data_IF_389374295211
#
_entry.id   IF_389374295211
#
_cell.length_a   1.000
_cell.length_b   1.000
_cell.length_c   1.000
_cell.angle_alpha   90.00
_cell.angle_beta   90.00
_cell.angle_gamma   90.00
#
_symmetry.space_group_name_H-M   'P 1'
#
loop_
_entity.id
_entity.type
_entity.pdbx_description
1 polymer ?
#
# COMPACT_ATOMS: atom_id res chain seq x y z
N UNK A 1 14.93 -8.01 -20.74
CA UNK A 1 13.82 -8.20 -20.17
C UNK A 1 14.62 -6.89 -19.03
N UNK A 2 13.82 -5.63 -19.55
CA UNK A 2 14.15 -4.26 -18.20
C UNK A 2 14.14 -5.01 -17.01
N UNK A 3 15.45 -4.55 -16.59
CA UNK A 3 15.30 -5.00 -14.56
C UNK A 3 14.55 -3.74 -14.19
N UNK A 4 13.66 -3.98 -12.82
CA UNK A 4 12.76 -3.13 -12.16
C UNK A 4 14.19 -2.26 -11.94
N UNK A 5 13.92 -0.88 -12.25
CA UNK A 5 14.95 0.16 -11.67
C UNK A 5 14.11 1.52 -11.22
N UNK A 6 14.40 2.23 -10.40
CA UNK A 6 13.80 3.28 -9.89
C UNK A 6 14.48 4.31 -9.54
N UNK A 7 15.99 4.19 -9.81
CA UNK A 7 16.57 5.32 -9.57
C UNK A 7 16.52 6.40 -10.37
N UNK A 8 17.09 7.73 -9.23
CA UNK A 8 16.60 9.05 -9.66
C UNK A 8 14.87 9.30 -9.26
N UNK A 9 13.91 8.34 -9.25
CA UNK A 9 12.86 8.50 -8.71
C UNK A 9 12.45 8.82 -6.70
N UNK A 10 11.52 9.53 -6.04
CA UNK A 10 11.22 9.70 -4.91
C UNK A 10 9.82 9.16 -4.21
N UNK A 11 10.24 8.06 -3.57
CA UNK A 11 8.48 6.99 -3.55
C UNK A 11 7.79 7.48 -1.81
N UNK A 12 6.91 8.36 -1.55
CA UNK A 12 6.34 8.36 -0.38
C UNK A 12 5.24 6.89 -0.17
N UNK A 13 5.75 6.14 1.13
CA UNK A 13 4.87 5.18 1.39
C UNK A 13 4.11 5.47 2.92
N UNK A 14 3.09 5.33 2.64
CA UNK A 14 2.20 5.50 4.38
C UNK A 14 2.17 4.33 4.80
N UNK A 15 2.14 4.46 6.26
CA UNK A 15 2.25 3.37 7.06
C UNK A 15 3.54 2.22 7.14
N UNK A 16 4.57 2.87 6.46
CA UNK A 16 5.38 2.26 6.16
C UNK A 16 6.27 1.93 7.09
N UNK A 17 5.88 1.70 8.67
CA UNK A 17 6.78 1.93 10.25
C UNK A 17 6.62 -0.01 10.20
N UNK A 18 5.94 -0.86 9.63
CA UNK A 18 6.01 -2.13 9.95
C UNK A 18 5.74 -2.92 8.78
N UNK A 19 5.32 -4.40 9.10
CA UNK A 19 4.18 -4.98 7.68
C UNK A 19 4.85 -4.95 6.75
N UNK A 20 3.73 -5.15 5.59
CA UNK A 20 3.78 -4.67 4.24
C UNK A 20 4.33 -3.09 3.92
N UNK A 21 3.77 -2.06 4.62
CA UNK A 21 4.42 -0.62 3.99
C UNK A 21 5.69 -1.10 4.36
N UNK A 22 6.56 -1.39 5.39
CA UNK A 22 7.93 -1.82 5.60
C UNK A 22 8.82 -2.45 4.47
N UNK A 23 8.47 -3.84 4.27
CA UNK A 23 8.82 -4.29 3.13
C UNK A 23 9.16 -3.37 1.72
N UNK A 24 7.96 -2.86 1.48
CA UNK A 24 7.30 -2.22 0.37
C UNK A 24 8.58 -1.10 0.19
N UNK A 25 8.74 -0.34 1.45
CA UNK A 25 9.88 0.63 1.54
C UNK A 25 10.89 0.23 1.37
N UNK A 26 11.23 -0.78 1.96
CA UNK A 26 12.94 -1.85 1.97
C UNK A 26 13.10 -1.97 0.41
N UNK A 27 11.49 -2.95 -0.44
CA UNK A 27 11.66 -3.06 -2.19
C UNK A 27 11.72 -2.32 -3.39
N UNK A 28 11.60 -0.79 -2.44
CA UNK A 28 11.26 0.54 -3.85
C UNK A 28 12.81 0.67 -3.29
N UNK A 29 13.72 1.09 -1.90
CA UNK A 29 15.01 1.32 -1.54
C UNK A 29 16.06 0.72 -2.48
N UNK A 30 16.14 -0.84 -2.68
CA UNK A 30 16.38 -1.80 -3.46
C UNK A 30 17.20 -1.85 -4.45
N UNK A 31 16.05 -1.37 -5.48
CA UNK A 31 15.74 -0.72 -6.74
C UNK A 31 15.99 0.64 -7.28
N UNK A 32 16.73 1.31 -6.23
CA UNK A 32 16.93 2.65 -6.26
C UNK A 32 16.24 3.70 -6.10
N UNK A 33 14.89 4.10 -5.59
CA UNK A 33 14.46 4.61 -5.17
C UNK A 33 15.26 5.36 -3.80
N UNK A 34 14.29 7.12 -3.94
CA UNK A 34 14.57 7.10 -2.58
C UNK A 34 12.96 7.47 -1.71
N UNK A 35 13.13 7.00 -0.72
CA UNK A 35 11.72 6.45 -0.05
C UNK A 35 11.51 7.64 1.58
N UNK A 36 10.25 7.89 1.28
CA UNK A 36 9.87 8.48 2.49
C UNK A 36 9.08 7.17 3.45
N UNK A 37 9.67 7.02 4.62
CA UNK A 37 9.05 6.14 5.47
C UNK A 37 8.12 6.97 6.25
N UNK A 38 6.27 6.89 5.52
CA UNK A 38 5.63 7.81 6.74
C UNK A 38 5.09 6.96 7.96
N UNK A 39 4.95 7.18 8.72
CA UNK A 39 4.40 6.76 9.84
C UNK A 39 3.27 7.50 11.01
N UNK A 40 2.59 7.34 11.85
CA UNK A 40 1.43 8.08 12.38
C UNK A 40 2.60 8.74 13.42
N UNK A 41 1.87 10.02 13.83
CA UNK A 41 3.01 10.73 14.94
C UNK A 41 2.70 10.21 16.63
N UNK A 42 3.35 8.94 16.91
CA UNK A 42 2.92 8.53 17.93
C UNK A 42 5.12 7.80 18.53
N UNK A 43 5.31 7.36 19.31
CA UNK A 43 6.69 7.09 19.64
C UNK A 43 6.86 5.56 19.07
N UNK A 44 6.28 5.08 19.85
CA UNK A 44 6.43 3.54 19.09
C UNK A 44 6.44 3.22 17.38
N UNK A 45 5.96 4.27 16.95
CA UNK A 45 6.41 3.77 15.30
C UNK A 45 6.93 4.77 14.94
N UNK A 46 7.78 6.07 15.20
CA UNK A 46 8.39 6.82 15.41
C UNK A 46 10.04 6.41 15.04
N UNK A 47 9.83 5.07 16.50
CA UNK A 47 10.69 4.05 16.21
C UNK A 47 11.47 3.18 15.62
N UNK A 48 10.01 2.22 15.22
CA UNK A 48 9.98 1.60 14.10
C UNK A 48 9.97 2.08 12.64
N UNK A 49 10.07 3.32 12.49
CA UNK A 49 10.00 3.71 11.03
C UNK A 49 11.49 4.07 10.74
N UNK A 50 12.53 4.65 12.30
CA UNK A 50 13.78 4.79 12.32
C UNK A 50 14.39 3.70 12.04
N UNK A 51 13.73 2.25 12.74
CA UNK A 51 14.69 1.27 12.26
C UNK A 51 14.28 0.55 10.92
N UNK A 52 13.08 0.71 9.96
CA UNK A 52 13.26 0.57 8.58
C UNK A 52 14.17 1.73 7.72
N UNK A 53 13.94 2.61 7.97
CA UNK A 53 15.48 3.55 7.68
C UNK A 53 16.70 3.23 7.97
N UNK A 54 17.02 2.96 9.35
CA UNK A 54 18.55 2.47 9.34
C UNK A 54 18.76 1.39 8.53
N UNK A 55 17.85 -0.01 8.20
CA UNK A 55 18.20 -0.85 7.43
C UNK A 55 18.16 -0.73 5.78
N UNK A 56 17.23 0.56 5.56
CA UNK A 56 17.63 0.75 3.98
C UNK A 56 19.15 1.83 3.92
N UNK A 57 19.57 2.42 4.40
CA UNK A 57 20.88 3.14 4.76
C UNK A 57 22.11 2.30 4.79
N UNK A 58 21.52 0.95 5.38
CA UNK A 58 22.69 0.02 5.96
C UNK A 58 23.21 -1.11 4.68
N UNK A 59 21.48 -0.96 3.74
CA UNK A 59 21.30 -1.66 2.38
C UNK A 59 21.67 -0.75 0.96
N UNK A 60 22.32 0.77 1.46
CA UNK A 60 22.93 1.50 0.41
C UNK A 60 21.93 2.42 0.31
N UNK A 61 20.65 1.84 0.46
CA UNK A 61 19.43 2.51 0.07
C UNK A 61 19.67 4.44 1.08
N UNK A 62 18.69 5.21 0.13
CA UNK A 62 18.43 6.67 0.82
C UNK A 62 16.77 6.55 1.25
N UNK A 63 16.89 6.99 2.80
CA UNK A 63 15.32 7.02 3.14
C UNK A 63 15.42 7.96 4.82
N UNK A 64 13.87 8.52 4.31
CA UNK A 64 13.69 9.67 5.61
C UNK A 64 12.20 9.34 6.09
N UNK A 65 12.52 9.28 7.79
CA UNK A 65 11.27 9.25 8.21
C UNK A 65 10.38 10.35 8.21
N UNK A 66 9.27 10.21 7.65
CA UNK A 66 8.02 11.40 8.05
C UNK A 66 6.93 11.38 8.78
N UNK A 67 6.87 11.48 9.88
CA UNK A 67 5.48 11.71 10.94
C UNK A 67 4.28 12.46 10.33
N UNK A 68 3.32 11.53 9.60
CA UNK A 68 2.26 12.17 9.51
C UNK A 68 0.77 11.42 9.88
N UNK A 69 0.19 11.87 10.39
CA UNK A 69 -1.53 11.31 10.54
C UNK A 69 -2.05 11.22 8.85
N UNK A 70 -2.63 10.65 8.22
CA UNK A 70 -3.09 10.70 6.98
C UNK A 70 -4.10 11.23 6.89
N UNK A 71 -5.25 11.01 8.11
CA UNK A 71 -6.55 11.56 8.25
C UNK A 71 -6.50 12.99 8.09
N UNK A 72 -5.24 13.55 8.33
CA UNK A 72 -5.08 14.83 8.83
C UNK A 72 -4.62 16.13 7.36
N UNK A 73 -5.60 16.29 6.59
CA UNK A 73 -5.11 17.16 5.08
C UNK A 73 -3.72 17.87 5.46
N UNK A 74 -3.79 18.88 6.37
CA UNK A 74 -2.07 19.72 6.95
C UNK A 74 -1.18 19.01 6.96
N UNK A 75 -1.27 17.73 7.40
CA UNK A 75 -0.10 16.62 7.94
C UNK A 75 0.11 15.86 6.25
N UNK A 76 -0.37 15.88 5.59
CA UNK A 76 -0.26 14.98 4.07
C UNK A 76 0.51 16.05 3.43
N UNK A 77 -0.25 17.66 3.28
CA UNK A 77 0.38 18.13 2.33
C UNK A 77 1.79 18.88 2.83
N UNK A 78 2.24 18.88 4.09
CA UNK A 78 3.36 19.05 5.16
C UNK A 78 4.18 17.97 4.50
N UNK A 79 3.90 16.62 5.08
CA UNK A 79 4.46 15.78 4.51
C UNK A 79 5.13 15.56 2.83
N UNK A 80 4.31 16.07 1.66
CA UNK A 80 5.02 16.46 0.81
C UNK A 80 5.77 16.82 0.20
N UNK A 81 5.75 18.33 0.72
CA UNK A 81 6.31 19.48 1.42
C UNK A 81 7.61 19.30 1.58
N UNK A 82 7.40 18.56 2.62
CA UNK A 82 9.22 18.30 3.13
C UNK A 82 9.59 16.69 2.68
N UNK A 83 8.99 16.30 2.05
CA UNK A 83 9.43 15.26 0.98
C UNK A 83 10.22 15.81 -0.32
N UNK A 84 9.48 16.67 -0.80
CA UNK A 84 10.09 17.96 -2.15
C UNK A 84 11.14 18.96 -1.77
N UNK A 85 11.02 19.49 -0.16
CA UNK A 85 12.38 19.27 0.13
C UNK A 85 13.73 19.29 0.44
N UNK A 86 13.37 18.21 0.51
CA UNK A 86 14.67 16.87 1.35
C UNK A 86 14.94 16.38 -0.03
N UNK A 87 14.41 15.96 -1.60
CA UNK A 87 14.42 14.92 -2.86
C UNK A 87 14.21 15.37 -3.63
N UNK A 88 13.74 16.92 -3.66
CA UNK A 88 13.36 17.52 -4.98
C UNK A 88 12.17 16.96 -5.57
N UNK A 89 11.66 15.77 -5.30
CA UNK A 89 10.00 15.86 -6.18
C UNK A 89 9.67 14.76 -5.32
N UNK A 90 8.25 14.33 -5.92
CA UNK A 90 7.51 13.32 -5.62
C UNK A 90 7.26 12.37 -6.82
N UNK A 91 7.73 11.08 -7.14
CA UNK A 91 7.17 10.92 -8.17
C UNK A 91 6.43 9.37 -7.82
N UNK A 92 6.25 9.00 -6.86
CA UNK A 92 5.42 7.08 -6.38
C UNK A 92 4.67 8.05 -5.38
N UNK A 93 3.64 7.53 -5.07
CA UNK A 93 2.81 6.88 -3.66
C UNK A 93 2.57 5.71 -3.93
N UNK A 94 2.74 5.15 -2.57
CA UNK A 94 2.28 4.15 -1.91
C UNK A 94 1.54 3.85 -0.88
N UNK A 95 -0.23 4.56 -1.20
CA UNK A 95 -0.90 4.58 -0.06
C UNK A 95 -1.32 3.20 0.38
N UNK A 96 -0.67 3.15 1.71
CA UNK A 96 -0.46 1.92 2.32
C UNK A 96 -0.89 1.48 3.66
N UNK A 97 -1.08 2.74 4.01
CA UNK A 97 -1.84 3.04 5.88
C UNK A 97 -3.15 2.90 5.90
N UNK A 98 -3.58 1.70 6.73
CA UNK A 98 -4.57 0.81 7.09
C UNK A 98 -4.92 0.19 8.61
N UNK A 99 -5.94 0.05 8.84
CA UNK A 99 -6.85 -0.46 10.37
C UNK A 99 -7.53 -1.20 10.32
N UNK A 100 -7.69 -1.73 10.83
CA UNK A 100 -8.91 -3.09 11.26
C UNK A 100 -9.38 -2.48 12.40
N UNK A 101 -11.54 -2.77 12.71
CA UNK A 101 -11.99 -2.39 13.61
C UNK A 101 -13.20 -3.46 13.79
N UNK A 102 -12.92 -5.12 14.52
CA UNK A 102 -13.73 -6.09 14.31
C UNK A 102 -14.95 -5.93 15.00
N UNK A 103 -15.75 -6.13 14.57
CA UNK A 103 -17.33 -5.80 15.74
C UNK A 103 -18.50 -6.72 14.97
N UNK A 104 -19.32 -6.90 15.68
CA UNK A 104 -20.82 -7.24 15.02
C UNK A 104 -21.57 -6.63 14.67
N UNK A 105 -22.06 -6.51 13.36
CA UNK A 105 -22.74 -5.02 13.10
C UNK A 105 -23.88 -4.32 13.66
N UNK A 106 -24.44 -5.44 15.01
CA UNK A 106 -25.39 -4.46 15.62
C UNK A 106 -24.63 -4.14 17.05
N UNK A 107 -23.42 -4.21 17.19
CA UNK A 107 -22.02 -4.06 18.31
C UNK A 107 -21.29 -3.15 17.51
N UNK A 108 -21.27 -2.73 16.26
CA UNK A 108 -20.18 -1.96 15.72
C UNK A 108 -20.51 -0.41 16.11
N UNK A 109 -19.37 0.65 16.93
CA UNK A 109 -19.76 1.81 16.83
C UNK A 109 -19.42 2.32 16.21
N UNK A 110 -20.26 4.07 15.77
CA UNK A 110 -20.31 5.17 14.26
C UNK A 110 -18.40 5.24 14.74
N UNK A 111 -17.50 5.58 16.01
CA UNK A 111 -16.37 5.81 15.87
C UNK A 111 -15.48 4.49 15.31
N UNK A 112 -15.58 3.73 16.17
CA UNK A 112 -15.06 2.51 15.05
C UNK A 112 -15.30 2.54 13.65
N UNK A 113 -16.26 2.79 12.93
CA UNK A 113 -16.84 2.94 11.76
C UNK A 113 -16.00 3.69 10.82
N UNK A 114 -16.26 4.80 11.57
CA UNK A 114 -15.75 6.03 11.07
C UNK A 114 -14.03 6.28 11.07
N UNK A 115 -13.66 5.53 12.00
CA UNK A 115 -11.77 5.71 12.00
C UNK A 115 -11.14 4.44 10.80
N UNK A 116 -11.88 3.83 10.70
CA UNK A 116 -11.51 2.76 9.29
C UNK A 116 -11.42 3.80 8.02
N UNK A 117 -12.82 4.25 8.05
CA UNK A 117 -13.22 5.01 6.87
C UNK A 117 -11.93 6.26 6.74
N UNK A 118 -11.52 7.27 7.88
CA UNK A 118 -11.15 7.86 7.56
C UNK A 118 -9.25 7.47 7.58
N UNK A 119 -8.66 6.38 7.99
CA UNK A 119 -7.73 5.79 7.52
C UNK A 119 -7.41 5.65 6.34
N UNK A 120 -8.12 4.26 6.29
CA UNK A 120 -8.16 3.46 5.24
C UNK A 120 -8.66 4.06 3.52
N UNK A 121 -10.02 4.58 3.53
CA UNK A 121 -10.48 5.76 2.29
C UNK A 121 -10.14 7.07 2.33
N UNK A 122 -10.15 7.71 3.06
CA UNK A 122 -10.11 8.97 3.53
C UNK A 122 -8.24 9.68 3.39
N UNK A 123 -7.74 8.98 4.19
CA UNK A 123 -6.13 8.97 4.09
C UNK A 123 -5.80 8.54 2.59
N UNK A 124 -6.13 7.94 1.91
CA UNK A 124 -5.69 7.22 0.85
C UNK A 124 -6.02 8.53 -0.42
N UNK A 125 -7.26 8.50 0.21
CA UNK A 125 -7.73 10.24 -1.08
C UNK A 125 -6.93 11.55 -0.64
N UNK A 126 -7.00 11.59 0.45
CA UNK A 126 -6.11 12.85 0.97
C UNK A 126 -4.60 12.74 0.20
N UNK A 127 -3.80 11.77 0.38
CA UNK A 127 -2.40 11.41 -0.05
C UNK A 127 -2.07 11.21 -1.65
N UNK A 128 -3.22 10.57 -2.45
CA UNK A 128 -3.25 10.49 -3.61
C UNK A 128 -3.92 11.48 -4.17
N UNK A 129 -4.64 12.75 -3.80
CA UNK A 129 -4.89 14.41 -4.00
C UNK A 129 -3.33 15.22 -3.85
N UNK A 130 -2.94 15.04 -3.17
CA UNK A 130 -1.79 15.50 -3.05
C UNK A 130 -0.23 14.82 -4.18
N UNK A 131 -0.24 13.62 -4.15
CA UNK A 131 0.77 13.44 -4.92
C UNK A 131 0.09 13.39 -6.67
N UNK A 132 -1.23 13.38 -6.78
CA UNK A 132 -1.29 13.91 -8.02
C UNK A 132 -0.77 15.63 -8.00
N UNK A 133 -1.27 16.48 -7.38
CA UNK A 133 -0.86 18.01 -7.42
C UNK A 133 0.84 18.10 -7.75
N UNK A 134 1.60 17.04 -6.94
CA UNK A 134 2.81 17.25 -6.87
C UNK A 134 3.43 16.79 -8.65
N UNK A 135 2.68 15.65 -9.09
CA UNK A 135 3.12 14.68 -10.33
C UNK A 135 2.74 16.05 -11.70
N UNK A 136 1.47 16.76 -11.26
CA UNK A 136 1.29 17.71 -12.18
C UNK A 136 2.10 19.29 -12.31
N UNK A 137 2.33 19.62 -10.83
CA UNK A 137 3.10 20.57 -10.17
C UNK A 137 4.78 20.36 -11.07
N UNK A 138 5.19 19.19 -11.13
CA UNK A 138 6.22 19.24 -11.61
C UNK A 138 6.24 18.49 -13.07
N UNK A 139 5.41 17.96 -13.46
CA UNK A 139 5.47 17.77 -15.16
C UNK A 139 6.02 16.38 -15.49
N UNK A 140 6.51 15.82 -16.69
CA UNK A 140 6.96 14.62 -16.98
C UNK A 140 8.08 15.15 -17.31
N UNK A 141 9.30 13.54 -16.88
CA UNK A 141 10.60 13.87 -16.74
C UNK A 141 11.29 12.58 -17.37
N UNK A 142 11.02 12.56 -18.62
CA UNK A 142 11.18 11.06 -19.78
C UNK A 142 12.40 10.46 -19.21
N UNK A 143 13.22 12.04 -18.95
CA UNK A 143 15.12 10.44 -18.68
C UNK A 143 15.06 10.02 -17.37
N UNK A 144 13.99 10.34 -16.43
CA UNK A 144 13.99 9.14 -15.23
C UNK A 144 12.55 8.23 -15.19
N UNK A 145 11.53 8.79 -15.89
CA UNK A 145 10.41 7.46 -16.06
C UNK A 145 10.10 7.78 -17.30
N UNK A 146 8.78 7.07 -17.90
CA UNK A 146 8.33 7.34 -19.15
C UNK A 146 6.78 7.98 -18.14
N UNK A 147 6.55 7.26 -17.37
CA UNK A 147 5.32 7.90 -16.44
C UNK A 147 5.37 9.04 -15.82
N UNK A 148 4.64 10.39 -15.86
CA UNK A 148 4.78 11.46 -14.84
C UNK A 148 4.31 11.26 -13.57
N UNK A 149 3.69 10.03 -12.52
CA UNK A 149 3.68 10.00 -11.97
C UNK A 149 2.84 8.24 -11.55
N UNK A 150 3.25 7.98 -10.21
CA UNK A 150 2.71 6.32 -10.18
C UNK A 150 2.10 6.63 -8.42
N UNK A 151 0.58 6.02 -8.94
CA UNK A 151 -0.43 5.84 -7.42
C UNK A 151 -0.56 4.04 -7.49
N UNK A 152 0.05 3.76 -6.21
CA UNK A 152 -0.05 2.10 -5.77
C UNK A 152 -1.18 2.22 -4.83
N UNK A 153 -2.12 1.58 -4.60
CA UNK A 153 -3.16 1.65 -3.27
C UNK A 153 -3.23 0.15 -2.47
N UNK A 154 -2.46 0.05 -1.09
CA UNK A 154 -2.71 -1.48 -0.64
C UNK A 154 -4.12 -1.71 -0.72
N UNK A 155 -4.93 -2.23 -1.40
CA UNK A 155 -6.38 -2.59 -1.27
C UNK A 155 -6.04 -4.19 -0.19
N UNK A 156 -7.53 -4.95 -0.77
CA UNK A 156 -7.66 -6.80 -0.34
C UNK A 156 -8.16 -7.18 -0.94
N UNK A 157 -8.18 -8.58 -0.42
CA UNK A 157 -8.94 -9.97 -0.99
C UNK A 157 -10.30 -9.00 -0.64
N UNK A 158 -10.61 -8.75 0.05
CA UNK A 158 -12.21 -8.15 0.73
C UNK A 158 -12.53 -7.10 0.08
N UNK A 159 -11.97 -6.27 -1.00
CA UNK A 159 -12.66 -5.45 -1.81
C UNK A 159 -13.33 -6.46 -2.64
N UNK A 160 -13.17 -7.78 -3.02
CA UNK A 160 -13.51 -9.26 -4.03
C UNK A 160 -14.69 -9.89 -2.95
N UNK A 161 -14.33 -10.63 -1.77
CA UNK A 161 -14.63 -11.59 -1.10
C UNK A 161 -15.61 -10.84 0.36
N UNK A 162 -16.70 -11.23 0.74
CA UNK A 162 -16.80 -10.61 2.10
C UNK A 162 -15.77 -11.17 3.14
N UNK A 163 -15.95 -10.15 4.26
CA UNK A 163 -15.61 -10.75 5.40
C UNK A 163 -16.56 -10.85 6.66
N UNK A 164 -16.92 -11.37 7.09
CA UNK A 164 -17.96 -11.28 8.65
C UNK A 164 -17.11 -10.45 9.78
N UNK A 165 -17.83 -9.72 10.41
CA UNK A 165 -17.61 -9.30 11.82
C UNK A 165 -16.50 -7.69 11.02
N UNK A 166 -16.15 -7.41 9.85
CA UNK A 166 -15.74 -6.28 9.27
C UNK A 166 -15.93 -5.86 7.93
N UNK A 167 -17.39 -5.50 8.30
CA UNK A 167 -18.30 -4.77 7.22
C UNK A 167 -17.38 -3.19 6.91
N UNK A 168 -17.03 -2.38 7.84
CA UNK A 168 -16.16 -1.19 7.60
C UNK A 168 -14.79 -1.27 7.08
N UNK A 169 -14.33 -2.56 7.48
CA UNK A 169 -12.75 -2.71 6.63
C UNK A 169 -13.35 -3.14 4.97
N UNK A 170 -14.07 -4.37 4.88
CA UNK A 170 -14.51 -4.18 3.42
C UNK A 170 -15.29 -3.36 3.05
N UNK A 171 -16.08 -2.22 3.34
CA UNK A 171 -16.52 -1.49 2.53
C UNK A 171 -15.56 -0.47 2.04
N UNK A 172 -14.42 -0.59 3.22
CA UNK A 172 -13.28 0.74 2.80
C UNK A 172 -12.74 0.34 1.80
N UNK A 173 -12.59 -1.01 1.56
CA UNK A 173 -11.05 -1.88 0.69
C UNK A 173 -12.19 -1.52 -1.18
N UNK A 174 -13.40 -2.00 -0.87
CA UNK A 174 -14.45 -2.20 -1.84
C UNK A 174 -14.32 -0.67 -2.41
N UNK A 175 -14.38 0.32 -1.58
CA UNK A 175 -14.08 1.79 -2.02
C UNK A 175 -13.01 2.26 -2.47
N UNK A 176 -11.88 1.70 -1.82
CA UNK A 176 -10.72 1.99 -2.47
C UNK A 176 -10.46 1.41 -4.25
N UNK A 177 -10.85 0.24 -4.45
CA UNK A 177 -11.13 -0.29 -5.53
C UNK A 177 -11.44 0.68 -7.03
N UNK A 178 -12.40 1.34 -6.22
CA UNK A 178 -13.31 2.07 -7.34
C UNK A 178 -12.49 3.82 -7.36
N UNK A 179 -12.39 4.16 -6.40
CA UNK A 179 -11.18 4.88 -6.24
C UNK A 179 -10.28 5.18 -7.08
N UNK A 180 -9.36 3.71 -7.39
CA UNK A 180 -8.18 3.45 -7.80
C UNK A 180 -8.79 3.77 -9.47
N UNK A 181 -9.75 2.74 -9.92
CA UNK A 181 -10.06 2.90 -11.19
C UNK A 181 -10.71 4.27 -11.83
N UNK A 182 -11.72 4.80 -11.01
CA UNK A 182 -11.70 6.34 -11.23
C UNK A 182 -10.62 7.39 -11.48
N UNK A 183 -9.68 7.20 -10.72
CA UNK A 183 -8.27 8.05 -10.82
C UNK A 183 -7.68 7.68 -12.00
N UNK A 184 -7.70 6.20 -12.25
CA UNK A 184 -6.70 5.45 -13.52
C UNK A 184 -7.55 6.06 -14.54
N UNK A 185 -8.49 6.11 -14.83
CA UNK A 185 -8.89 6.60 -16.34
C UNK A 185 -9.11 8.18 -16.09
N UNK A 186 -8.95 9.28 -15.14
CA UNK A 186 -9.34 10.63 -15.23
C UNK A 186 -7.34 10.92 -15.42
N UNK A 187 -6.96 10.00 -14.69
CA UNK A 187 -5.30 10.50 -15.33
C UNK A 187 -4.65 10.07 -15.99
N UNK A 188 -4.56 8.63 -17.08
CA UNK A 188 -4.26 8.38 -18.12
C UNK A 188 -3.64 8.93 -19.07
N UNK A 189 -4.49 10.53 -19.27
CA UNK A 189 -4.29 11.14 -20.23
C UNK A 189 -2.76 12.28 -19.58
N UNK A 190 -2.51 12.51 -18.79
CA UNK A 190 -1.59 12.88 -18.03
C UNK A 190 -0.24 12.33 -18.05
N UNK A 191 -0.53 10.69 -18.03
CA UNK A 191 0.29 9.81 -18.01
C UNK A 191 1.00 9.31 -16.70
N UNK A 192 0.20 9.43 -16.08
CA UNK A 192 -0.21 9.13 -14.26
C UNK A 192 -0.71 7.51 -14.34
N UNK A 193 -0.19 6.31 -13.87
CA UNK A 193 -0.49 5.33 -13.64
C UNK A 193 -0.85 5.05 -11.96
N UNK A 194 -2.29 4.75 -12.33
CA UNK A 194 -2.75 4.34 -10.99
C UNK A 194 -3.20 3.01 -10.75
N UNK A 195 -2.75 1.82 -9.96
CA UNK A 195 -3.16 0.55 -9.77
C UNK A 195 -3.48 0.36 -8.33
N UNK A 196 -3.82 -0.66 -7.88
CA UNK A 196 -3.89 -1.57 -6.58
C UNK A 196 -2.87 -3.03 -6.59
N UNK A 197 -2.43 -3.28 -5.52
CA UNK A 197 -2.56 -4.61 -5.03
C UNK A 197 -3.94 -4.85 -3.88
N UNK A 198 -4.38 -5.94 -4.23
CA UNK A 198 -4.83 -6.63 -2.98
C UNK A 198 -4.59 -8.06 -2.39
N UNK A 199 -3.78 -7.95 -1.29
CA UNK A 199 -3.34 -8.84 -0.86
C UNK A 199 -4.31 -9.83 -0.01
N UNK A 200 -3.92 -11.03 0.06
CA UNK A 200 -4.95 -11.68 0.87
C UNK A 200 -4.22 -12.38 2.70
N UNK A 201 -3.78 -13.08 2.90
CA UNK A 201 -3.66 -13.09 4.34
C UNK A 201 -1.80 -13.47 3.60
N UNK A 202 -1.48 -11.92 4.65
CA UNK A 202 -0.17 -11.61 4.86
C UNK A 202 0.17 -11.85 6.06
N UNK A 203 1.57 -12.21 6.86
CA UNK A 203 2.08 -12.39 7.84
C UNK A 203 2.69 -11.21 8.62
N UNK A 204 1.47 -10.09 9.03
CA UNK A 204 1.56 -8.95 9.58
C UNK A 204 1.69 -8.87 11.04
N UNK A 205 2.08 -7.70 11.76
CA UNK A 205 1.52 -7.60 13.09
C UNK A 205 -0.20 -7.96 13.43
N UNK A 206 -0.46 -6.76 12.58
CA UNK A 206 -1.85 -6.43 12.40
C UNK A 206 -2.90 -7.72 12.45
N UNK A 207 -2.82 -8.83 11.85
CA UNK A 207 -3.44 -9.97 12.02
C UNK A 207 -2.70 -11.56 12.78
N UNK A 208 -1.97 -11.15 13.52
CA UNK A 208 -1.08 -12.00 14.51
C UNK A 208 -1.87 -13.16 14.59
N UNK A 209 -3.04 -12.82 15.31
CA UNK A 209 -4.13 -13.99 15.81
C UNK A 209 -4.68 -14.92 15.03
N UNK A 210 -4.59 -14.92 13.92
CA UNK A 210 -4.58 -15.46 12.41
C UNK A 210 -3.77 -16.69 12.28
N UNK A 211 -2.67 -16.55 12.73
CA UNK A 211 -1.55 -17.39 12.48
C UNK A 211 -0.30 -17.83 13.87
N UNK A 212 -0.68 -17.21 14.81
CA UNK A 212 0.48 -17.31 15.99
C UNK A 212 0.17 -18.68 16.78
N UNK A 213 -1.04 -19.36 16.59
CA UNK A 213 -1.25 -20.50 17.05
C UNK A 213 -1.13 -21.88 16.00
N UNK A 214 -0.65 -22.65 16.22
CA UNK A 214 -0.84 -24.01 15.12
C UNK A 214 -2.31 -24.43 14.52
N UNK A 215 -3.09 -24.08 15.51
CA UNK A 215 -4.39 -24.35 14.97
C UNK A 215 -5.12 -22.80 13.75
N UNK A 216 -4.91 -21.73 14.66
CA UNK A 216 -5.20 -20.65 14.03
C UNK A 216 -4.38 -20.58 12.30
N UNK A 217 -3.38 -20.91 12.18
CA UNK A 217 -2.06 -21.48 11.16
C UNK A 217 -2.81 -22.30 10.50
N UNK A 218 -3.61 -23.84 10.76
CA UNK A 218 -3.83 -24.49 9.93
C UNK A 218 -5.72 -24.21 9.37
N UNK A 219 -6.18 -24.11 10.33
CA UNK A 219 -7.57 -22.92 9.75
C UNK A 219 -7.05 -22.28 8.77
N UNK A 220 -6.43 -21.32 8.62
CA UNK A 220 -5.82 -20.21 7.86
C UNK A 220 -5.63 -20.54 6.48
N UNK A 221 -4.60 -21.41 6.37
CA UNK A 221 -4.14 -22.51 5.21
C UNK A 221 -5.10 -23.49 4.87
N UNK A 222 -5.98 -23.66 5.31
CA UNK A 222 -7.45 -24.77 4.54
C UNK A 222 -8.12 -23.45 3.26
N UNK A 223 -7.37 -22.21 3.80
CA UNK A 223 -8.45 -21.39 3.07
C UNK A 223 -7.54 -20.51 1.98
N UNK A 224 -6.14 -20.89 1.61
CA UNK A 224 -5.26 -20.66 0.79
C UNK A 224 -4.85 -22.14 -0.15
N UNK A 225 -5.03 -22.18 -1.39
CA UNK A 225 -4.72 -23.10 -2.20
C UNK A 225 -3.48 -23.76 -2.53
N UNK A 226 -2.54 -21.95 -2.43
CA UNK A 226 -0.93 -22.22 -2.50
C UNK A 226 -0.37 -23.19 -1.36
N UNK A 227 -0.81 -23.05 -0.44
CA UNK A 227 -0.37 -23.80 1.02
C UNK A 227 1.07 -22.82 1.99
N UNK A 228 0.96 -21.94 1.76
CA UNK A 228 1.45 -21.35 2.47
C UNK A 228 0.78 -19.91 2.84
N UNK A 229 0.88 -19.27 4.02
CA UNK A 229 0.41 -17.53 4.31
C UNK A 229 1.59 -16.90 3.36
N UNK A 230 1.18 -15.40 2.88
CA UNK A 230 2.13 -14.89 2.13
C UNK A 230 2.75 -13.93 3.10
N UNK A 231 3.99 -13.62 2.76
CA UNK A 231 4.91 -12.72 3.55
C UNK A 231 4.46 -11.11 3.14
N UNK A 232 5.59 -10.48 3.80
CA UNK A 232 5.29 -8.94 2.79
C UNK A 232 6.13 -8.50 1.91
N UNK A 233 6.95 -9.36 1.67
CA UNK A 233 8.19 -9.14 0.50
C UNK A 233 7.11 -10.08 -0.82
N UNK A 234 6.27 -10.66 -0.41
CA UNK A 234 5.24 -10.97 -2.07
C UNK A 234 4.67 -9.65 -2.35
N UNK A 235 3.89 -8.70 -1.46
CA UNK A 235 3.61 -7.62 -1.95
C UNK A 235 4.26 -7.04 -2.35
N UNK A 236 5.42 -6.38 -1.72
CA UNK A 236 6.52 -5.74 -2.17
C UNK A 236 6.84 -5.45 -3.51
N UNK A 237 7.65 -7.21 -3.98
CA UNK A 237 7.79 -7.38 -4.85
C UNK A 237 6.94 -6.99 -6.47
N UNK A 238 5.21 -7.15 -6.05
CA UNK A 238 4.50 -6.72 -6.85
C UNK A 238 4.34 -5.20 -7.09
N UNK A 239 4.92 -4.52 -5.65
CA UNK A 239 4.82 -3.11 -5.56
C UNK A 239 5.99 -2.68 -6.58
N UNK A 240 6.66 -2.93 -6.17
CA UNK A 240 7.85 -2.09 -7.05
C UNK A 240 8.13 -2.67 -8.40
N UNK A 241 7.46 -3.93 -9.44
CA UNK A 241 6.50 -3.60 -10.09
C UNK A 241 6.02 -3.10 -11.17
N UNK A 242 5.41 -2.94 -10.12
CA UNK A 242 3.86 -1.31 -10.69
C UNK A 242 4.26 -0.36 -10.45
N UNK A 243 5.11 0.13 -9.46
CA UNK A 243 5.45 0.91 -9.36
C UNK A 243 6.74 1.52 -10.46
N UNK A 244 7.23 0.38 -11.41
CA UNK A 244 8.38 0.79 -12.43
C UNK A 244 7.87 0.96 -13.76
N UNK A 245 8.49 1.40 -14.34
CA UNK A 245 8.39 1.48 -16.37
C UNK A 245 8.64 0.05 -16.74
N UNK A 246 8.61 -1.08 -16.51
CA UNK A 246 8.49 -2.90 -16.77
C UNK A 246 6.72 -3.01 -16.84
N UNK A 247 6.28 -1.87 -16.01
CA UNK A 247 4.49 -2.07 -16.11
C UNK A 247 3.86 -0.86 -16.75
N UNK A 248 4.52 -0.37 -17.54
CA UNK A 248 4.28 1.10 -17.77
C UNK A 248 2.63 1.50 -18.68
N UNK A 249 2.29 0.00 -19.29
CA UNK A 249 1.06 -0.22 -20.11
C UNK A 249 -0.08 -0.33 -18.94
N UNK A 250 0.18 -0.81 -17.75
CA UNK A 250 -1.05 -1.51 -16.83
C UNK A 250 -1.22 -0.46 -16.03
N UNK A 251 -2.27 -0.05 -16.60
CA UNK A 251 -3.25 1.36 -15.43
C UNK A 251 -4.65 0.65 -15.02
N UNK A 252 -5.38 1.15 -13.87
CA UNK A 252 -6.29 0.70 -13.48
C UNK A 252 -6.69 -0.40 -13.15
N UNK A 253 -5.76 -1.45 -12.93
CA UNK A 253 -5.78 -3.26 -12.58
C UNK A 253 -5.60 -2.99 -10.30
N UNK A 254 -6.36 -4.08 -10.06
CA UNK A 254 -6.17 -4.44 -8.87
C UNK A 254 -5.52 -5.93 -9.01
N UNK A 255 -3.96 -5.79 -8.70
CA UNK A 255 -2.92 -7.20 -8.68
C UNK A 255 -3.67 -7.85 -7.53
N UNK A 256 -4.00 -9.12 -7.79
CA UNK A 256 -4.46 -10.22 -6.58
C UNK A 256 -2.87 -10.77 -5.99
N UNK A 257 -3.05 -10.87 -4.88
CA UNK A 257 -1.59 -11.35 -4.43
C UNK A 257 -2.25 -12.22 -2.89
N UNK A 258 -2.48 -13.13 -3.15
CA UNK A 258 -3.37 -14.25 -2.32
C UNK A 258 -3.25 -15.78 -2.04
N UNK A 259 -2.12 -16.32 -3.34
CA UNK A 259 -2.11 -17.62 -2.88
C UNK A 259 -3.15 -18.61 -3.65
N UNK A 260 -4.31 -18.10 -4.06
CA UNK A 260 -5.21 -18.24 -5.02
C UNK A 260 -6.83 -18.17 -3.73
N UNK A 261 -6.44 -17.55 -2.75
CA UNK A 261 -7.54 -17.45 -1.63
C UNK A 261 -8.90 -16.96 -2.00
N UNK A 262 -9.23 -16.03 -3.11
CA UNK A 262 -10.17 -15.49 -4.06
C UNK A 262 -10.95 -16.65 -5.08
N UNK A 263 -10.19 -17.79 -5.23
CA UNK A 263 -10.88 -18.26 -6.06
C UNK A 263 -12.02 -19.44 -5.32
N UNK A 264 -12.59 -19.44 -6.08
CA UNK A 264 -14.30 -20.30 -5.60
C UNK A 264 -13.08 -22.29 -4.98
N UNK A 265 -13.31 -22.20 -3.74
CA UNK A 265 -12.53 -23.82 -3.25
C UNK A 265 -13.27 -25.31 -3.74
N UNK A 266 -15.09 -25.00 -4.46
CA UNK A 266 -15.48 -26.11 -4.53
C UNK A 266 -14.62 -27.02 -5.73
N UNK A 267 -14.03 -26.42 -6.82
CA UNK A 267 -13.45 -27.20 -7.77
C UNK A 267 -11.83 -27.57 -7.58
N UNK A 268 -11.77 -27.88 -6.11
CA UNK A 268 -10.23 -27.79 -5.53
C UNK A 268 -9.75 -29.33 -6.30
N UNK A 269 -10.33 -30.34 -6.10
CA UNK A 269 -10.59 -31.61 -5.84
C UNK A 269 -10.96 -31.97 -7.46
N UNK A 270 -11.27 -31.05 -8.69
CA UNK A 270 -11.35 -31.57 -9.81
C UNK A 270 -13.27 -31.77 -10.51
N UNK A 271 -14.03 -31.34 -9.10
CA UNK A 271 -15.20 -31.51 -9.07
C UNK A 271 -16.04 -32.59 -9.08
#
# INVERSE_FOLDING_TARGET
>A
MNQINLAGQVAIVTGASSGIGSAIAKALAEVGAAVVVNHPPTSDSKDKAGSVVAEIEAAGGRALPIAADVCREHQVDDMFAETVKNFGTVDILVANAGIERPAAIQDMDLADWQAVIDVNLTGAFLCARAATREFLRRGPVPAVSAATGKIVFTSSVHEIIPWAFQANYAASKGAISMLMRSLAQELACKKIRVNSVAPGAIRTPINADAWQTEAAREQLLTLIPYGRIGEPEDVARAVAWLASDASDYVNGTALVIDGGMTLYPAFRGGG
#
